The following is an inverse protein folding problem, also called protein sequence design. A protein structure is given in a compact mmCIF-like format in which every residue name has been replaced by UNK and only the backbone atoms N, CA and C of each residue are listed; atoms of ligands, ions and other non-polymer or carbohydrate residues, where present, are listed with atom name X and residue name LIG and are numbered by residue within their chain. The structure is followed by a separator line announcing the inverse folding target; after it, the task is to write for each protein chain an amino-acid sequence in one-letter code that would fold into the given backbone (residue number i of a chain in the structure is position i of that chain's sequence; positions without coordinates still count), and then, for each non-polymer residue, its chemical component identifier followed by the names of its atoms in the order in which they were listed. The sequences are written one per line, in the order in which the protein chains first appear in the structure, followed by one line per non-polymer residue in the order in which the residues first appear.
data_IF_175850866173
#
_entry.id   IF_175850866173
#
_cell.length_a   1.000
_cell.length_b   1.000
_cell.length_c   1.000
_cell.angle_alpha   90.00
_cell.angle_beta   90.00
_cell.angle_gamma   90.00
#
_symmetry.space_group_name_H-M   'P 1'
#
loop_
_entity.id
_entity.type
_entity.pdbx_description
1 polymer ?
#
# COMPACT_ATOMS: atom_id res chain seq x y z
N UNK A 1 7.45 -6.45 21.14
CA UNK A 1 6.32 -6.17 20.16
C UNK A 1 6.64 -5.74 19.15
N UNK A 2 6.65 -5.59 18.03
CA UNK A 2 6.98 -4.82 16.92
C UNK A 2 7.00 -3.20 16.71
N UNK A 3 6.21 -3.07 17.51
CA UNK A 3 5.69 -1.58 17.43
C UNK A 3 5.05 -1.24 16.52
N UNK A 4 4.22 -2.10 15.68
CA UNK A 4 3.79 -1.75 14.25
C UNK A 4 2.30 -1.03 14.91
N UNK A 5 1.86 -0.71 14.21
CA UNK A 5 0.33 0.13 14.46
C UNK A 5 -0.46 -0.28 13.04
N UNK A 6 -1.83 -0.36 13.63
CA UNK A 6 -3.04 -0.99 12.02
C UNK A 6 -3.25 0.39 11.42
N UNK A 7 -3.08 0.45 10.09
CA UNK A 7 -3.35 1.32 9.37
C UNK A 7 -4.80 1.60 9.69
N UNK A 8 -5.42 2.89 9.09
CA UNK A 8 -6.93 3.41 9.00
C UNK A 8 -7.89 2.35 8.32
N UNK A 9 -7.38 2.06 7.00
CA UNK A 9 -8.59 0.92 6.44
C UNK A 9 -8.09 -0.54 6.85
N UNK A 10 -7.23 -1.09 8.35
CA UNK A 10 -6.98 -1.82 8.55
C UNK A 10 -6.74 -3.15 7.84
N UNK A 11 -6.45 -3.20 6.82
CA UNK A 11 -5.84 -3.54 5.40
C UNK A 11 -4.46 -3.96 5.75
N UNK A 12 -3.59 -3.12 6.64
CA UNK A 12 -2.08 -3.37 6.93
C UNK A 12 -1.24 -3.14 8.37
N UNK A 13 -0.17 -2.74 8.36
CA UNK A 13 0.43 -2.43 9.57
C UNK A 13 1.29 -1.45 9.23
N UNK A 14 2.03 -0.59 10.24
CA UNK A 14 3.08 0.38 9.84
C UNK A 14 3.63 1.01 10.82
N UNK A 15 5.12 0.58 11.55
CA UNK A 15 6.13 1.71 12.18
C UNK A 15 7.05 1.39 12.11
N UNK A 16 7.54 2.16 12.57
CA UNK A 16 9.30 2.77 12.86
C UNK A 16 9.71 1.07 14.46
N UNK A 17 10.48 0.35 13.95
CA UNK A 17 11.37 -0.62 14.63
C UNK A 17 12.72 -0.42 15.81
N UNK A 18 12.02 -0.26 16.60
CA UNK A 18 13.83 0.31 17.43
C UNK A 18 14.79 -0.78 17.19
N UNK A 19 14.34 -1.83 17.36
CA UNK A 19 15.53 -2.86 17.45
C UNK A 19 16.21 -2.99 16.24
N UNK A 20 15.70 -3.13 15.00
CA UNK A 20 16.16 -3.00 13.60
C UNK A 20 16.32 -1.45 13.10
N UNK A 21 16.13 -1.13 13.63
CA UNK A 21 16.49 0.41 13.58
C UNK A 21 15.88 0.26 11.90
N UNK A 22 14.65 0.02 11.65
CA UNK A 22 14.01 0.38 10.25
C UNK A 22 12.32 0.51 10.61
N UNK A 23 12.15 1.22 9.50
CA UNK A 23 10.31 1.14 8.91
C UNK A 23 9.95 -0.24 8.03
N UNK A 24 9.10 -0.44 9.01
CA UNK A 24 8.40 -1.58 8.39
C UNK A 24 6.91 -1.55 8.03
N UNK A 25 6.50 -2.10 6.91
CA UNK A 25 5.24 -2.03 6.28
C UNK A 25 4.59 -3.55 6.12
N UNK A 26 3.48 -3.45 6.32
CA UNK A 26 3.03 -4.22 5.87
C UNK A 26 1.62 -4.05 5.52
N UNK A 27 1.29 -4.71 4.44
CA UNK A 27 -0.38 -5.02 3.52
C UNK A 27 -0.68 -5.70 2.68
N UNK A 28 -1.65 -5.93 3.11
CA UNK A 28 -2.67 -6.95 2.24
C UNK A 28 -1.78 -6.92 0.89
N UNK A 29 -2.12 -8.18 0.49
CA UNK A 29 -1.90 -8.80 -0.90
C UNK A 29 -3.54 -8.22 -1.86
N UNK A 30 -4.47 -7.79 -1.17
CA UNK A 30 -5.59 -7.06 -2.05
C UNK A 30 -5.49 -5.85 -2.00
N UNK A 31 -5.01 -5.08 -1.36
CA UNK A 31 -4.49 -3.71 -1.09
C UNK A 31 -3.42 -3.30 -1.92
N UNK A 32 -2.61 -4.05 -2.38
CA UNK A 32 -1.47 -4.29 -3.19
C UNK A 32 -2.43 -3.81 -4.45
N UNK A 33 -2.89 -5.09 -4.71
CA UNK A 33 -3.21 -5.21 -6.56
C UNK A 33 -4.59 -4.09 -6.79
N UNK A 34 -5.45 -4.00 -5.78
CA UNK A 34 -6.21 -2.74 -5.59
C UNK A 34 -5.90 -1.58 -6.33
N UNK A 35 -4.44 -0.81 -5.49
CA UNK A 35 -3.66 0.37 -5.60
C UNK A 35 -3.19 0.92 -6.79
N UNK A 36 -2.69 -1.00 -7.63
CA UNK A 36 -2.13 -1.15 -8.63
C UNK A 36 -3.03 -0.66 -9.80
N UNK A 37 -4.01 -1.35 -9.65
CA UNK A 37 -5.41 -1.31 -10.59
C UNK A 37 -5.68 0.27 -10.90
N UNK A 38 -5.66 0.72 -9.62
CA UNK A 38 -6.29 2.28 -9.37
C UNK A 38 -5.15 3.14 -10.43
N UNK A 39 -3.75 3.03 -9.93
CA UNK A 39 -3.07 4.07 -10.23
C UNK A 39 -2.65 3.61 -11.78
N UNK A 40 -3.03 2.46 -12.10
CA UNK A 40 -2.97 2.04 -14.04
C UNK A 40 -4.12 2.64 -14.60
N UNK A 41 -4.91 2.41 -13.97
CA UNK A 41 -6.45 3.07 -14.61
C UNK A 41 -5.99 4.94 -14.77
N UNK A 42 -5.94 5.55 -13.21
CA UNK A 42 -5.12 6.99 -13.62
C UNK A 42 -4.09 7.08 -14.20
N UNK A 43 -3.46 6.30 -14.93
CA UNK A 43 -1.91 6.35 -15.78
C UNK A 43 -2.43 6.69 -16.99
N UNK A 44 -3.29 5.72 -17.24
CA UNK A 44 -3.57 5.61 -18.96
C UNK A 44 -5.29 6.18 -19.27
N UNK A 45 -6.09 6.63 -18.06
CA UNK A 45 -6.82 8.07 -18.40
C UNK A 45 -6.31 9.39 -18.64
N UNK A 46 -4.71 9.53 -17.74
CA UNK A 46 -4.74 10.75 -18.45
C UNK A 46 -3.46 10.36 -19.68
N UNK A 47 -3.29 9.49 -20.07
CA UNK A 47 -2.54 9.67 -21.41
C UNK A 47 -3.78 9.51 -22.67
N UNK A 48 -5.06 9.12 -22.42
CA UNK A 48 -6.33 8.87 -22.93
C UNK A 48 -6.07 7.79 -24.19
N UNK A 49 -5.80 6.50 -23.03
CA UNK A 49 -5.47 4.83 -23.82
C UNK A 49 -6.93 4.79 -22.98
N UNK A 50 -6.90 3.67 -23.85
CA UNK A 50 -8.40 2.86 -23.11
C UNK A 50 -8.52 1.83 -21.79
N UNK A 51 -8.68 2.28 -21.43
CA UNK A 51 -8.64 1.56 -19.88
C UNK A 51 -9.22 0.22 -20.01
N UNK A 52 -9.26 -1.21 -19.81
CA UNK A 52 -9.68 -2.33 -19.55
C UNK A 52 -10.17 -2.94 -18.34
#
# INVERSE_FOLDING_TARGET
MLGLRVTSDRQGYFGYNENFKAYIEVISFDRLLNAARERNRAFFDKLGLPTN
#
